data_IF_983389962526
#
_entry.id   IF_983389962526
#
_cell.length_a   1.000
_cell.length_b   1.000
_cell.length_c   1.000
_cell.angle_alpha   90.00
_cell.angle_beta   90.00
_cell.angle_gamma   90.00
#
_symmetry.space_group_name_H-M   'P 1'
#
loop_
_entity.id
_entity.type
_entity.pdbx_description
1 polymer ?
#
# COMPACT_ATOMS: atom_id res chain seq x y z
N UNK A 1 -2.22 -20.72 8.29
CA UNK A 1 -3.49 -21.48 9.02
C UNK A 1 -4.15 -20.61 10.06
N UNK A 2 -2.82 -20.36 10.95
CA UNK A 2 -3.09 -18.94 11.96
C UNK A 2 -4.08 -17.86 11.59
N UNK A 3 -3.51 -16.74 11.08
CA UNK A 3 -4.09 -15.94 10.36
C UNK A 3 -5.42 -15.73 9.93
N UNK A 4 -5.83 -17.28 9.25
CA UNK A 4 -6.98 -17.01 8.29
C UNK A 4 -7.87 -17.80 9.32
N UNK A 5 -7.64 -18.79 10.37
CA UNK A 5 -8.23 -18.81 11.71
C UNK A 5 -8.74 -17.71 12.44
N UNK A 6 -8.15 -16.58 12.76
CA UNK A 6 -8.39 -15.56 13.51
C UNK A 6 -9.21 -14.48 13.29
N UNK A 7 -8.12 -14.41 11.81
CA UNK A 7 -9.61 -13.75 10.56
C UNK A 7 -10.76 -13.92 10.54
N UNK A 8 -11.01 -15.26 10.31
CA UNK A 8 -12.34 -16.02 10.36
C UNK A 8 -13.74 -15.26 9.48
N UNK A 9 -14.52 -14.91 9.99
CA UNK A 9 -15.63 -13.91 8.84
C UNK A 9 -15.35 -12.58 9.33
N UNK A 10 -14.44 -11.89 10.41
CA UNK A 10 -14.13 -10.46 9.96
C UNK A 10 -13.93 -9.71 8.75
N UNK A 11 -14.59 -8.31 8.57
CA UNK A 11 -14.13 -7.32 7.96
C UNK A 11 -13.22 -6.38 7.65
N UNK A 12 -12.94 -5.65 6.52
CA UNK A 12 -11.98 -4.87 6.88
C UNK A 12 -11.61 -3.91 7.96
N UNK A 13 -12.77 -3.56 8.33
CA UNK A 13 -13.28 -2.35 9.49
C UNK A 13 -12.57 -2.99 11.10
N UNK A 14 -13.29 -4.38 11.14
CA UNK A 14 -13.11 -5.03 12.29
C UNK A 14 -11.53 -5.38 12.49
N UNK A 15 -11.15 -5.80 11.11
CA UNK A 15 -9.04 -6.18 11.16
C UNK A 15 -8.65 -5.14 11.49
N UNK A 16 -8.81 -3.84 10.84
CA UNK A 16 -8.21 -2.78 11.38
C UNK A 16 -8.49 -2.43 12.76
N UNK A 17 -9.59 -2.25 13.17
CA UNK A 17 -9.74 -1.97 14.64
C UNK A 17 -8.66 -2.89 15.32
N UNK A 18 -8.41 -4.12 15.30
CA UNK A 18 -7.98 -5.12 15.90
C UNK A 18 -6.58 -4.23 16.01
N UNK A 19 -6.25 -4.19 14.82
CA UNK A 19 -4.45 -3.99 14.37
C UNK A 19 -4.35 -2.26 15.40
N UNK A 20 -5.27 -1.67 15.53
CA UNK A 20 -5.01 -0.42 16.89
C UNK A 20 -4.80 -0.41 18.35
N UNK A 21 -5.70 -2.26 18.38
CA UNK A 21 -5.68 -2.61 19.85
C UNK A 21 -3.91 -2.61 20.15
N UNK A 22 -3.59 -2.44 21.39
CA UNK A 22 -2.25 -2.49 22.47
C UNK A 22 -1.91 -3.67 22.45
N UNK A 23 -2.71 -4.60 23.07
CA UNK A 23 -2.71 -5.79 22.78
C UNK A 23 -3.09 -6.59 22.03
N UNK A 24 -2.63 -8.41 21.75
CA UNK A 24 -2.37 -9.27 20.88
C UNK A 24 -4.03 -10.12 21.39
N UNK A 25 -4.66 -9.94 20.38
CA UNK A 25 -5.79 -10.36 20.24
C UNK A 25 -5.88 -11.92 19.23
N UNK A 26 -6.68 -12.98 19.27
CA UNK A 26 -7.17 -14.30 18.67
C UNK A 26 -6.17 -14.49 18.24
N UNK A 27 -4.98 -14.64 19.24
CA UNK A 27 -3.84 -15.26 18.74
C UNK A 27 -2.91 -14.70 17.20
N UNK A 28 -3.15 -13.47 17.31
CA UNK A 28 -2.41 -12.07 16.55
C UNK A 28 -2.02 -10.93 17.65
N UNK A 29 -0.64 -10.42 17.12
CA UNK A 29 -0.58 -9.33 17.81
C UNK A 29 -0.78 -7.92 16.70
N UNK A 30 -1.23 -6.84 17.38
CA UNK A 30 -1.29 -5.48 16.35
C UNK A 30 -0.42 -5.48 14.89
N UNK A 31 0.43 -5.76 14.66
CA UNK A 31 1.28 -5.57 13.63
C UNK A 31 1.00 -6.66 12.67
N UNK A 32 0.60 -7.78 13.13
CA UNK A 32 0.08 -8.93 12.48
C UNK A 32 -1.44 -8.73 12.09
N UNK A 33 -2.26 -8.07 12.98
CA UNK A 33 -3.33 -7.82 12.30
C UNK A 33 -3.23 -6.46 11.63
N UNK A 34 -2.30 -5.69 11.48
CA UNK A 34 -1.88 -4.64 10.62
C UNK A 34 -1.67 -5.67 9.03
N UNK A 35 -0.42 -6.04 8.90
CA UNK A 35 -0.32 -7.11 7.78
C UNK A 35 -1.70 -7.50 7.55
N UNK A 36 -2.15 -8.17 7.85
CA UNK A 36 -3.62 -8.39 7.29
C UNK A 36 -4.51 -7.23 6.84
N UNK A 37 -4.64 -6.42 7.40
CA UNK A 37 -5.19 -5.09 7.19
C UNK A 37 -4.85 -4.62 5.61
N UNK A 38 -3.47 -4.49 5.31
CA UNK A 38 -2.83 -4.55 4.07
C UNK A 38 -3.01 -5.31 3.36
N UNK A 39 -3.40 -6.80 3.49
CA UNK A 39 -3.94 -7.28 2.16
C UNK A 39 -5.13 -7.42 2.11
N UNK A 40 -5.97 -6.89 2.83
CA UNK A 40 -8.05 -6.87 2.81
C UNK A 40 -8.14 -5.53 2.16
N UNK A 41 -7.27 -4.38 2.58
CA UNK A 41 -7.19 -3.48 1.41
C UNK A 41 -7.91 -2.95 0.00
N UNK A 42 -7.16 -3.72 -0.40
CA UNK A 42 -7.08 -3.67 -2.04
C UNK A 42 -8.54 -4.00 -2.51
N UNK A 43 -8.98 -5.24 -2.39
CA UNK A 43 -10.29 -5.51 -2.57
C UNK A 43 -11.45 -4.77 -1.77
N UNK A 44 -11.25 -4.79 -0.07
CA UNK A 44 -12.31 -3.94 0.14
C UNK A 44 -12.15 -2.58 0.12
N UNK A 45 -11.31 -1.84 -1.02
CA UNK A 45 -11.74 -0.49 -1.51
C UNK A 45 -11.71 -0.57 -3.23
N UNK A 46 -11.75 -1.62 -3.67
CA UNK A 46 -11.57 -1.86 -5.12
C UNK A 46 -12.34 -0.64 -6.06
N UNK A 47 -13.50 -0.46 -5.45
CA UNK A 47 -14.66 0.33 -6.17
C UNK A 47 -14.78 2.06 -5.88
N UNK A 48 -14.10 1.88 -4.18
CA UNK A 48 -14.11 3.38 -3.59
C UNK A 48 -12.45 3.49 -3.24
N UNK A 49 -11.52 3.81 -3.96
CA UNK A 49 -10.33 4.07 -3.74
C UNK A 49 -9.86 5.21 -2.52
N UNK A 50 -10.48 6.29 -3.11
CA UNK A 50 -10.85 7.35 -2.71
C UNK A 50 -11.28 7.67 -0.93
N UNK A 51 -11.72 6.71 -0.89
CA UNK A 51 -12.13 6.05 0.90
C UNK A 51 -11.27 5.57 1.27
N UNK A 52 -10.39 4.80 0.86
CA UNK A 52 -9.32 3.53 1.25
C UNK A 52 -8.41 5.19 2.36
N UNK A 53 -8.25 4.07 3.80
CA UNK A 53 -6.95 5.13 4.76
C UNK A 53 -5.83 4.47 4.36
N UNK A 54 -4.83 5.71 4.77
CA UNK A 54 -3.19 5.44 3.71
C UNK A 54 -3.09 4.46 5.10
N UNK A 55 -2.62 2.74 4.63
CA UNK A 55 -1.73 1.98 5.32
C UNK A 55 -0.15 1.90 5.15
N UNK A 56 0.61 1.53 6.01
CA UNK A 56 1.99 1.11 5.63
C UNK A 56 2.00 -0.35 5.11
N UNK A 57 2.94 -0.60 4.21
CA UNK A 57 3.27 -1.55 3.53
C UNK A 57 3.57 -2.50 4.08
N UNK A 58 2.76 -2.98 5.67
CA UNK A 58 4.07 -3.55 5.93
C UNK A 58 4.54 -5.23 6.11
N UNK A 59 3.63 -5.82 4.39
CA UNK A 59 3.24 -7.08 4.14
C UNK A 59 3.63 -7.42 2.56
N UNK A 60 4.24 -8.67 2.54
CA UNK A 60 4.66 -8.34 0.88
C UNK A 60 2.66 -8.78 0.13
N UNK A 61 2.64 -7.87 -0.72
CA UNK A 61 1.22 -8.45 -1.58
C UNK A 61 1.60 -9.52 -2.34
N UNK A 62 0.29 -10.18 -2.18
CA UNK A 62 -0.04 -11.37 -3.34
C UNK A 62 0.53 -11.18 -5.05
N UNK A 63 0.99 -12.14 -5.70
CA UNK A 63 1.08 -11.86 -7.28
C UNK A 63 -0.17 -11.46 -7.72
N UNK A 64 -0.87 -11.98 -7.33
CA UNK A 64 -2.63 -11.55 -8.27
C UNK A 64 -3.44 -11.24 -7.08
N UNK A 65 -2.79 -9.97 -6.68
CA UNK A 65 -4.11 -8.91 -5.72
C UNK A 65 -4.53 -7.67 -6.58
N UNK A 66 -5.67 -7.77 -5.89
CA UNK A 66 -6.34 -6.03 -6.40
C UNK A 66 -5.07 -4.91 -5.31
N UNK A 67 -4.56 -3.90 -5.67
CA UNK A 67 -3.56 -3.09 -5.27
C UNK A 67 -4.62 -1.41 -5.35
N UNK A 68 -4.40 -0.92 -4.24
CA UNK A 68 -4.57 0.55 -4.55
C UNK A 68 -3.52 1.55 -5.08
N UNK A 69 -3.29 2.53 -5.17
CA UNK A 69 -1.63 2.99 -6.04
C UNK A 69 -1.31 3.25 -5.28
N UNK A 70 -1.53 3.88 -3.74
CA UNK A 70 -0.23 3.44 -2.86
C UNK A 70 -0.03 2.68 -2.45
N UNK A 71 -0.55 1.42 -2.30
CA UNK A 71 0.05 0.19 -2.24
C UNK A 71 1.04 -0.09 -3.18
N UNK A 72 0.83 -0.06 -4.22
CA UNK A 72 1.40 -0.31 -5.44
C UNK A 72 2.59 0.67 -5.70
N UNK A 73 3.00 2.10 -5.35
CA UNK A 73 3.66 3.16 -4.97
C UNK A 73 4.76 2.32 -4.05
N UNK A 74 4.39 1.94 -2.45
CA UNK A 74 5.60 1.69 -1.54
C UNK A 74 5.84 0.56 -1.90
N UNK A 75 4.66 -0.65 -3.01
CA UNK A 75 5.47 -1.79 -3.52
C UNK A 75 6.76 -1.65 -4.35
N UNK A 76 6.67 -0.45 -5.07
CA UNK A 76 7.79 -0.16 -6.28
C UNK A 76 9.06 0.35 -5.34
N UNK A 77 9.04 1.12 -4.23
CA UNK A 77 9.68 1.82 -3.85
C UNK A 77 10.88 0.77 -2.70
N UNK A 78 9.32 -0.22 -1.97
CA UNK A 78 10.32 -1.40 -1.43
C UNK A 78 11.35 -2.14 -2.25
N UNK A 79 10.59 -2.60 -3.87
CA UNK A 79 11.79 -3.58 -4.68
C UNK A 79 12.84 -2.57 -5.42
N UNK A 80 12.58 -1.48 -5.93
CA UNK A 80 13.30 -1.06 -6.79
C UNK A 80 14.58 -0.12 -5.92
N UNK A 81 13.82 0.60 -4.96
CA UNK A 81 15.04 1.83 -4.42
C UNK A 81 16.21 1.36 -3.33
N UNK A 82 16.37 -0.18 -3.19
CA UNK A 82 17.60 -0.55 -2.66
C UNK A 82 18.25 -0.01 -3.18
N UNK A 83 18.52 0.13 -4.70
CA UNK A 83 19.83 0.44 -5.50
C UNK A 83 19.53 2.18 -5.72
N UNK A 84 20.67 2.21 -5.85
CA UNK A 84 20.55 3.81 -6.45
C UNK A 84 20.21 4.36 -7.83
N UNK A 85 20.58 3.00 -8.89
CA UNK A 85 19.73 3.13 -10.04
C UNK A 85 18.15 3.26 -9.67
N UNK A 86 17.29 1.91 -9.06
CA UNK A 86 16.10 1.76 -8.90
C UNK A 86 15.25 3.03 -8.47
N UNK A 87 16.13 3.20 -7.54
CA UNK A 87 15.70 5.36 -7.22
C UNK A 87 15.49 6.03 -7.80
N UNK A 88 16.52 6.14 -8.31
CA UNK A 88 16.55 7.35 -9.57
C UNK A 88 15.73 7.29 -10.85
N UNK A 89 15.31 5.63 -11.24
CA UNK A 89 14.57 5.21 -12.23
C UNK A 89 12.95 6.07 -11.73
N UNK A 90 12.50 5.39 -10.23
CA UNK A 90 11.17 5.29 -9.70
C UNK A 90 11.08 7.24 -9.88
N UNK A 91 12.07 7.84 -9.56
CA UNK A 91 11.91 9.25 -9.58
C UNK A 91 11.82 9.51 -10.42
N UNK A 92 12.62 9.76 -11.97
CA UNK A 92 12.25 9.80 -13.21
C UNK A 92 11.29 9.58 -13.90
N UNK A 93 10.33 8.27 -13.37
CA UNK A 93 9.27 7.61 -14.08
C UNK A 93 7.94 8.62 -13.36
N UNK A 94 8.10 8.36 -11.89
CA UNK A 94 7.07 9.29 -11.15
C UNK A 94 7.20 11.01 -11.20
N UNK A 95 8.02 11.87 -11.57
CA UNK A 95 8.04 13.24 -11.88
C UNK A 95 7.64 13.50 -13.11
N UNK A 96 6.81 12.41 -14.06
CA UNK A 96 5.97 12.94 -14.91
C UNK A 96 5.07 12.89 -15.20
N UNK A 97 4.12 12.53 -13.57
CA UNK A 97 3.22 13.45 -13.36
C UNK A 97 2.91 14.13 -12.75
N UNK A 98 4.02 15.01 -12.26
CA UNK A 98 4.60 16.36 -11.55
C UNK A 98 3.88 17.61 -12.71
N UNK A 99 3.46 18.45 -11.85
CA UNK A 99 3.52 20.09 -12.36
C UNK A 99 4.04 21.16 -11.69
N UNK A 100 4.41 20.11 -10.25
CA UNK A 100 5.03 21.65 -9.22
C UNK A 100 6.37 21.40 -9.04
N UNK A 101 7.35 22.40 -8.58
CA UNK A 101 8.77 21.78 -7.92
C UNK A 101 8.79 21.40 -6.40
N UNK A 102 7.48 21.49 -5.76
CA UNK A 102 7.16 20.87 -4.99
C UNK A 102 7.17 19.44 -4.88
N UNK A 103 6.31 19.02 -5.22
CA UNK A 103 5.89 17.45 -5.53
C UNK A 103 7.18 16.99 -5.82
N UNK A 104 8.02 17.78 -6.98
CA UNK A 104 9.20 17.04 -6.63
C UNK A 104 10.36 16.41 -5.92
N UNK A 105 10.52 17.86 -5.16
CA UNK A 105 10.96 17.84 -3.88
C UNK A 105 10.79 16.71 -3.07
N UNK A 106 9.74 16.69 -3.07
CA UNK A 106 8.89 15.91 -1.79
C UNK A 106 9.03 14.45 -2.27
N UNK A 107 8.98 13.64 -3.56
CA UNK A 107 8.75 12.53 -3.85
C UNK A 107 10.57 12.35 -4.02
N UNK A 108 11.28 13.02 -4.15
CA UNK A 108 12.59 13.10 -3.77
C UNK A 108 13.49 12.65 -2.58
N UNK A 109 13.06 13.44 -1.54
CA UNK A 109 12.88 13.11 -0.18
C UNK A 109 12.22 11.47 0.30
N UNK A 110 10.98 11.28 -0.27
CA UNK A 110 10.27 9.67 -0.20
C UNK A 110 11.69 8.97 -0.35
N UNK A 111 11.78 9.43 -1.63
CA UNK A 111 13.10 8.33 -2.22
C UNK A 111 14.23 7.87 -1.52
N UNK A 112 14.33 9.11 -1.24
CA UNK A 112 16.31 8.89 -0.31
C UNK A 112 15.56 8.65 0.99
N UNK A 113 14.29 8.39 1.73
CA UNK A 113 14.48 8.21 2.52
C UNK A 113 13.83 6.57 3.04
N UNK A 114 13.37 6.02 1.98
CA UNK A 114 12.84 4.34 1.91
C UNK A 114 14.22 4.36 0.92
N UNK A 115 15.49 4.75 0.34
CA UNK A 115 16.29 4.42 -0.26
C UNK A 115 17.05 4.04 1.02
N UNK A 116 17.48 4.82 1.65
CA UNK A 116 18.38 4.76 3.00
C UNK A 116 18.03 3.70 4.30
N UNK A 117 16.23 3.73 4.35
CA UNK A 117 16.19 2.40 5.32
C UNK A 117 16.67 1.31 4.75
N UNK A 118 16.27 0.76 3.24
CA UNK A 118 15.93 -0.41 2.74
C UNK A 118 18.01 -0.75 2.91
N UNK A 119 19.06 0.32 2.56
CA UNK A 119 20.59 -0.13 2.87
C UNK A 119 20.92 -0.11 4.04
N UNK A 120 20.02 -0.19 4.90
CA UNK A 120 20.22 0.02 6.71
C UNK A 120 19.40 -1.32 7.65
N UNK A 121 18.94 -2.30 6.53
CA UNK A 121 17.73 -3.31 6.87
C UNK A 121 18.98 -4.43 7.27
N UNK A 122 18.70 -4.55 8.61
CA UNK A 122 19.44 -6.03 9.32
C UNK A 122 19.09 -7.38 8.86
N UNK A 123 19.91 -8.21 9.00
CA UNK A 123 19.19 -9.71 8.19
C UNK A 123 18.26 -10.38 8.22
N UNK A 124 17.64 -10.06 9.91
CA UNK A 124 16.55 -10.31 10.00
C UNK A 124 15.05 -9.39 9.83
N UNK A 125 15.29 -8.35 9.64
CA UNK A 125 14.20 -7.07 9.55
C UNK A 125 13.78 -7.81 7.86
N UNK A 126 12.72 -7.16 7.82
CA UNK A 126 11.63 -7.74 6.59
C UNK A 126 11.61 -6.38 5.58
N UNK A 127 12.34 -6.27 4.54
CA UNK A 127 11.92 -4.93 4.03
C UNK A 127 10.40 -4.36 4.33
N UNK A 128 9.61 -4.69 4.14
CA UNK A 128 8.41 -4.23 4.43
C UNK A 128 8.30 -3.76 5.35
N UNK A 129 8.73 -3.89 6.43
CA UNK A 129 8.45 -3.15 7.94
C UNK A 129 9.33 -1.85 8.13
N UNK A 130 10.18 -1.27 6.91
CA UNK A 130 10.35 -0.50 6.98
C UNK A 130 8.99 0.82 6.76
N UNK A 131 8.31 0.74 5.94
CA UNK A 131 7.04 1.77 6.06
C UNK A 131 6.16 1.50 7.58
N UNK A 132 6.48 1.10 8.27
CA UNK A 132 5.92 1.02 10.18
C UNK A 132 6.36 2.34 10.77
N UNK A 133 7.78 2.98 10.32
CA UNK A 133 8.42 3.48 10.75
C UNK A 133 7.70 5.14 10.15
N UNK A 134 7.59 6.15 11.39
CA UNK A 134 6.63 7.28 11.16
C UNK A 134 6.88 8.37 9.92
N UNK A 135 8.17 8.42 10.00
CA UNK A 135 9.05 9.04 9.11
C UNK A 135 8.69 8.90 7.53
N UNK A 136 9.11 7.36 7.76
CA UNK A 136 8.89 7.05 6.11
C UNK A 136 7.34 7.37 5.35
N UNK A 137 6.29 7.02 6.51
CA UNK A 137 4.82 7.45 6.16
C UNK A 137 5.10 8.73 5.62
N UNK A 138 5.38 9.93 7.21
CA UNK A 138 5.20 10.93 6.71
C UNK A 138 5.84 11.20 5.42
N UNK A 139 6.89 11.15 5.25
CA UNK A 139 7.58 11.48 3.91
C UNK A 139 6.56 11.15 2.58
N UNK A 140 5.53 10.17 2.52
CA UNK A 140 4.64 9.33 1.48
C UNK A 140 3.62 10.29 1.54
N UNK A 141 3.23 10.41 3.05
CA UNK A 141 1.83 11.21 2.91
C UNK A 141 2.36 13.00 2.58
N UNK A 142 3.22 13.42 2.83
CA UNK A 142 3.88 14.71 2.63
C UNK A 142 3.79 15.12 0.92
N UNK A 143 4.10 13.93 -0.13
CA UNK A 143 4.26 13.74 -1.25
C UNK A 143 3.22 13.70 -1.79
N UNK A 144 1.86 12.82 -1.23
CA UNK A 144 0.84 12.66 -2.13
C UNK A 144 0.23 14.06 -1.71
N UNK A 145 0.12 14.85 -0.67
CA UNK A 145 -0.59 15.64 -0.28
C UNK A 145 -0.23 17.11 -1.00
N UNK A 146 0.82 16.73 -1.89
CA UNK A 146 1.46 18.07 -2.88
C UNK A 146 1.19 17.28 -3.95
N UNK A 147 -0.27 16.75 -4.23
CA UNK A 147 -0.22 16.12 -5.76
C UNK A 147 -1.61 16.97 -6.01
N UNK A 148 -2.10 17.56 -7.03
CA UNK A 148 -3.25 17.48 -7.06
C UNK A 148 -3.62 16.46 -7.54
N UNK A 149 -5.46 16.28 -7.55
CA UNK A 149 -6.13 15.12 -8.42
C UNK A 149 -6.30 14.54 -9.63
N UNK A 150 -5.55 15.40 -10.82
CA UNK A 150 -5.06 15.08 -12.21
C UNK A 150 -3.65 13.96 -11.92
N UNK A 151 -2.74 14.88 -10.98
CA UNK A 151 -1.36 14.50 -11.03
C UNK A 151 -1.38 13.27 -9.98
N UNK A 152 -1.93 12.66 -9.11
CA UNK A 152 -2.45 11.57 -8.79
C UNK A 152 -2.85 10.51 -9.65
N UNK A 153 -4.03 11.22 -10.35
CA UNK A 153 -4.21 10.10 -11.01
C UNK A 153 -3.68 9.86 -12.04
N UNK A 154 -2.81 10.53 -12.87
CA UNK A 154 -1.47 10.09 -13.52
C UNK A 154 -0.52 9.06 -12.99
N UNK A 155 -0.21 9.50 -11.58
CA UNK A 155 1.05 8.77 -10.33
C UNK A 155 -0.08 7.07 -10.31
N UNK A 156 -1.21 7.31 -10.03
CA UNK A 156 -1.50 5.90 -10.19
C UNK A 156 -1.31 5.32 -11.25
N UNK A 157 -1.36 5.89 -12.23
CA UNK A 157 -1.56 5.28 -13.75
C UNK A 157 -0.09 4.84 -14.13
N UNK A 158 0.94 5.77 -13.72
CA UNK A 158 2.24 4.97 -14.04
C UNK A 158 2.95 4.08 -13.41
N UNK A 159 2.34 4.15 -11.52
CA UNK A 159 2.77 3.15 -10.73
C UNK A 159 1.82 1.88 -11.14
N UNK A 160 0.60 1.88 -12.12
CA UNK A 160 0.04 0.59 -12.44
C UNK A 160 1.35 -0.08 -13.99
N UNK A 161 1.31 0.90 -14.66
CA UNK A 161 1.98 0.51 -15.76
C UNK A 161 3.45 -0.21 -15.53
N UNK A 162 4.32 0.54 -14.42
CA UNK A 162 5.57 -0.03 -14.27
C UNK A 162 5.47 -1.26 -13.12
N UNK A 163 4.43 -1.87 -12.79
CA UNK A 163 4.03 -3.05 -12.32
C UNK A 163 3.67 -4.04 -12.67
N UNK A 164 3.57 -3.82 -14.14
CA UNK A 164 2.64 -4.75 -14.92
C UNK A 164 1.33 -5.10 -14.81
N UNK A 165 0.90 -4.16 -13.93
CA UNK A 165 -0.65 -3.94 -13.39
C UNK A 165 -1.56 -4.14 -14.57
N UNK A 166 -2.73 -4.50 -14.39
CA UNK A 166 -3.84 -4.11 -15.43
C UNK A 166 -4.84 -3.11 -14.47
N UNK A 167 -5.51 -2.31 -15.23
CA UNK A 167 -7.08 -1.57 -14.65
C UNK A 167 -7.69 -2.54 -14.14
N UNK A 168 -8.48 -2.69 -12.80
CA UNK A 168 -9.27 -3.39 -12.06
C UNK A 168 -11.21 -2.39 -12.68
N UNK A 169 -11.95 -3.15 -13.21
CA UNK A 169 -12.84 -2.39 -13.20
C UNK A 169 -13.62 -3.43 -12.41
N UNK A 170 -15.11 -2.42 -12.34
CA UNK A 170 -16.27 -3.23 -11.58
C UNK A 170 -16.87 -4.60 -12.36
N UNK A 171 -16.81 -4.49 -13.47
CA UNK A 171 -17.32 -5.68 -14.41
C UNK A 171 -16.28 -6.44 -14.14
N UNK A 172 -14.54 -6.50 -14.06
CA UNK A 172 -13.38 -7.17 -13.82
C UNK A 172 -13.74 -7.83 -12.37
N UNK A 173 -14.49 -7.39 -11.55
CA UNK A 173 -14.31 -7.29 -10.04
C UNK A 173 -16.03 -8.13 -10.02
N UNK A 174 -16.68 -8.17 -10.73
CA UNK A 174 -18.22 -8.87 -10.62
C UNK A 174 -17.56 -10.70 -10.37
N UNK A 175 -17.15 -11.42 -10.85
CA UNK A 175 -16.82 -12.84 -10.40
C UNK A 175 -15.70 -12.76 -8.80
N UNK A 176 -15.71 -12.17 -8.85
CA UNK A 176 -14.90 -12.18 -7.08
C UNK A 176 -15.95 -11.38 -6.03
N UNK A 177 -17.12 -11.40 -6.77
CA UNK A 177 -18.62 -10.79 -6.10
C UNK A 177 -18.81 -12.31 -5.51
N UNK A 178 -18.31 -13.06 -4.92
CA UNK A 178 -18.44 -14.28 -3.73
C UNK A 178 -18.76 -13.68 -2.84
N UNK A 179 -20.53 -14.30 -2.29
CA UNK A 179 -21.19 -14.57 -1.05
C UNK A 179 -19.98 -14.77 -0.13
N UNK A 180 -18.69 -14.31 0.41
CA UNK A 180 -18.06 -15.16 0.83
C UNK A 180 -18.12 -13.68 2.51
N UNK A 181 -18.09 -14.50 3.53
CA UNK A 181 -18.60 -13.88 4.44
C UNK A 181 -17.54 -12.59 5.28
N UNK A 182 -16.94 -12.21 4.14
CA UNK A 182 -15.77 -10.85 4.49
C UNK A 182 -14.88 -10.48 3.56
N UNK A 183 -15.50 -10.59 2.67
CA UNK A 183 -14.94 -9.57 1.44
C UNK A 183 -15.64 -8.43 0.89
N UNK A 184 -16.55 -8.54 0.54
CA UNK A 184 -17.53 -7.13 0.03
C UNK A 184 -18.93 -7.40 0.92
N UNK A 185 -19.17 -6.26 1.12
CA UNK A 185 -20.43 -6.02 1.81
C UNK A 185 -21.52 -6.06 1.21
N UNK A 186 -22.64 -6.89 1.03
CA UNK A 186 -23.28 -6.41 0.14
C UNK A 186 -23.74 -4.90 0.02
N UNK A 187 -24.02 -4.17 -0.88
CA UNK A 187 -24.97 -2.89 -0.92
C UNK A 187 -26.59 -3.17 -0.46
N UNK A 188 -26.84 -2.51 0.07
CA UNK A 188 -28.30 -2.11 0.85
C UNK A 188 -28.66 -1.33 -0.86
#
# INVERSE_FOLDING_TARGET
>A
VRATRAKGGLDFDQVLALAHQPAASHGLSPAEWLRLAVLMQGPAFANRQHLAPVLPLCAPLPARSVRLALQQIQRLFTVQAGRPAGKNSLVRDLQQADRSGTSHLRLRALADTVHERLKRLAPDEQCWDGWLQPSTMQALQQWRQALDEPSWARTAAISGALAGGRRVTARSLQPWHLASRGYAAPRA
#
